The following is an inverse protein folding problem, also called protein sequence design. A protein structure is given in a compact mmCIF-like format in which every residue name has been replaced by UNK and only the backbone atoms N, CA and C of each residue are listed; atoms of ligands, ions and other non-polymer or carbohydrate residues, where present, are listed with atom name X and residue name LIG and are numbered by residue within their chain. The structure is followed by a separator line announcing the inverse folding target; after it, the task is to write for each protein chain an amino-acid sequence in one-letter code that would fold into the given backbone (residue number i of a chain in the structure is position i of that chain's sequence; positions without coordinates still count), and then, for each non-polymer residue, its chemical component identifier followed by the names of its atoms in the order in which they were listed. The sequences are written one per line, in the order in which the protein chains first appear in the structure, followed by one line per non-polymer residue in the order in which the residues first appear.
data_IF_609349772482
#
_entry.id   IF_609349772482
#
_cell.length_a   1.000
_cell.length_b   1.000
_cell.length_c   1.000
_cell.angle_alpha   90.00
_cell.angle_beta   90.00
_cell.angle_gamma   90.00
#
_symmetry.space_group_name_H-M   'P 1'
#
loop_
_entity.id
_entity.type
_entity.pdbx_description
1 polymer ?
#
# COMPACT_ATOMS: atom_id res chain seq x y z
N UNK A 1 3.42 -25.79 7.24
CA UNK A 1 2.05 -25.00 8.01
C UNK A 1 0.92 -26.03 8.46
N UNK A 2 0.05 -25.25 9.31
CA UNK A 2 -0.85 -26.16 10.25
C UNK A 2 -2.07 -26.65 9.40
N UNK A 3 -2.48 -28.14 9.03
CA UNK A 3 -3.05 -28.80 9.03
C UNK A 3 -4.67 -28.25 9.09
N UNK A 4 -5.46 -28.32 7.99
CA UNK A 4 -6.65 -28.19 7.85
C UNK A 4 -6.45 -26.81 7.35
N UNK A 5 -5.60 -25.91 6.87
CA UNK A 5 -4.76 -24.69 6.96
C UNK A 5 -4.78 -24.17 5.22
N UNK A 6 -6.12 -23.80 4.63
CA UNK A 6 -5.74 -23.21 3.00
C UNK A 6 -5.84 -22.05 3.06
N UNK A 7 -4.81 -20.86 2.59
CA UNK A 7 -4.98 -19.29 2.71
C UNK A 7 -5.84 -19.76 1.21
N UNK A 8 -6.57 -18.73 1.61
CA UNK A 8 -8.01 -17.96 -0.19
C UNK A 8 -7.52 -16.59 -0.30
N UNK A 9 -6.76 -15.86 0.68
CA UNK A 9 -6.52 -14.51 0.65
C UNK A 9 -6.09 -14.08 1.25
N UNK A 10 -4.69 -12.76 0.80
CA UNK A 10 -4.64 -12.02 1.56
C UNK A 10 -5.07 -10.66 2.12
N UNK A 11 -4.67 -9.55 2.89
CA UNK A 11 -5.09 -8.61 2.71
C UNK A 11 -4.94 -7.89 4.25
N UNK A 12 -3.61 -6.90 3.62
CA UNK A 12 -2.71 -6.57 4.93
C UNK A 12 -3.86 -4.78 4.86
N UNK A 13 -4.15 -5.17 5.93
CA UNK A 13 -4.54 -3.71 6.67
C UNK A 13 -3.53 -2.65 7.28
N UNK A 14 -3.62 -1.34 6.87
CA UNK A 14 -2.95 -0.62 7.48
C UNK A 14 -3.88 0.21 8.82
N UNK A 15 -3.38 0.19 9.77
CA UNK A 15 -4.00 0.99 11.16
C UNK A 15 -3.11 2.22 10.90
N UNK A 16 -4.81 3.16 11.22
CA UNK A 16 -4.10 4.84 11.12
C UNK A 16 -4.96 5.61 11.52
N UNK A 17 -4.68 6.61 11.89
CA UNK A 17 -5.72 8.09 12.52
C UNK A 17 -5.50 8.91 11.28
N UNK A 18 -5.23 8.66 10.02
CA UNK A 18 -5.43 9.22 8.68
C UNK A 18 -6.31 8.42 7.66
N UNK A 19 -7.39 7.88 7.86
CA UNK A 19 -8.07 7.29 6.99
C UNK A 19 -8.08 7.33 5.66
N UNK A 20 -8.88 8.99 5.35
CA UNK A 20 -9.11 10.07 4.04
C UNK A 20 -8.08 10.04 3.36
N UNK A 21 -6.65 10.93 4.04
CA UNK A 21 -5.41 11.11 3.35
C UNK A 21 -4.95 9.29 2.82
N UNK A 22 -5.06 8.44 3.59
CA UNK A 22 -4.29 7.33 3.20
C UNK A 22 -5.39 6.71 2.03
N UNK A 23 -6.20 6.44 2.03
CA UNK A 23 -7.33 6.10 0.87
C UNK A 23 -6.82 6.87 -0.31
N UNK A 24 -7.12 8.54 -0.13
CA UNK A 24 -7.02 9.10 -1.37
C UNK A 24 -5.38 8.94 -1.83
N UNK A 25 -4.35 8.41 -1.70
CA UNK A 25 -2.98 8.60 -1.84
C UNK A 25 -2.58 7.09 -2.64
N UNK A 26 -3.00 5.63 -1.90
CA UNK A 26 -3.58 4.96 -2.50
C UNK A 26 -4.49 4.94 -4.06
N UNK A 27 -5.08 5.30 -3.79
CA UNK A 27 -6.38 5.62 -4.91
C UNK A 27 -4.99 6.32 -5.77
N UNK A 28 -4.31 7.72 -5.89
CA UNK A 28 -3.66 8.44 -6.22
C UNK A 28 -2.59 7.68 -7.22
N UNK A 29 -1.83 7.44 -6.19
CA UNK A 29 -0.40 6.10 -6.86
C UNK A 29 -1.08 4.96 -7.32
N UNK A 30 -1.80 4.61 -6.77
CA UNK A 30 -2.10 2.96 -7.40
C UNK A 30 -3.07 2.59 -8.32
N UNK A 31 -3.92 3.17 -8.29
CA UNK A 31 -5.38 3.37 -8.87
C UNK A 31 -6.44 1.91 -7.82
N UNK A 32 -6.11 2.35 -6.72
CA UNK A 32 -7.15 1.70 -6.00
C UNK A 32 -8.56 2.32 -5.69
N UNK A 33 -9.48 1.13 -5.52
CA UNK A 33 -10.97 1.93 -5.54
C UNK A 33 -11.24 1.36 -4.44
N UNK A 34 -12.22 2.07 -3.74
CA UNK A 34 -13.01 1.75 -2.50
C UNK A 34 -14.03 0.44 -2.79
N UNK A 35 -13.92 -0.69 -2.32
CA UNK A 35 -14.79 -1.90 -2.50
C UNK A 35 -15.74 -2.17 -1.83
N UNK A 36 -15.79 -1.46 -0.03
CA UNK A 36 -16.31 -2.10 1.06
C UNK A 36 -15.33 -0.94 2.24
N UNK A 37 -16.85 -0.98 2.77
CA UNK A 37 -16.24 0.50 3.82
C UNK A 37 -17.41 -0.20 5.16
N UNK A 38 -16.64 -0.14 6.29
CA UNK A 38 -17.56 0.47 7.44
C UNK A 38 -17.23 1.52 7.94
N UNK A 39 -18.23 2.42 8.29
CA UNK A 39 -18.26 3.69 8.30
C UNK A 39 -17.32 4.25 9.44
N UNK A 40 -16.27 5.31 9.24
CA UNK A 40 -15.94 5.93 10.46
C UNK A 40 -14.38 5.03 10.91
N UNK A 41 -14.26 3.32 10.66
CA UNK A 41 -13.49 2.84 10.96
C UNK A 41 -12.62 1.77 9.91
N UNK A 42 -13.46 1.35 8.67
CA UNK A 42 -12.38 0.56 7.77
C UNK A 42 -13.02 0.89 6.38
N UNK A 43 -11.72 0.87 5.97
CA UNK A 43 -12.28 0.86 4.39
C UNK A 43 -11.02 -0.32 3.70
N UNK A 44 -11.92 -0.74 2.92
CA UNK A 44 -11.22 -2.15 2.01
C UNK A 44 -11.02 -1.76 0.53
N UNK A 45 -9.91 -1.90 -0.27
CA UNK A 45 -9.35 -1.00 -1.41
C UNK A 45 -9.23 -2.44 -2.61
N UNK A 46 -9.02 -2.49 -3.21
CA UNK A 46 -8.98 -3.46 -4.90
C UNK A 46 -8.65 -2.77 -6.20
N UNK A 47 -7.46 -3.31 -6.39
CA UNK A 47 -7.35 -2.84 -8.15
C UNK A 47 -8.60 -3.15 -9.13
N UNK A 48 -9.18 -2.47 -9.55
CA UNK A 48 -10.35 -2.60 -10.88
C UNK A 48 -10.51 -3.98 -11.66
N UNK A 49 -8.77 -3.75 -11.70
CA UNK A 49 -8.95 -4.78 -13.27
C UNK A 49 -7.73 -6.27 -12.73
N UNK A 50 -7.54 -6.30 -11.33
CA UNK A 50 -6.76 -7.06 -10.62
C UNK A 50 -7.44 -7.25 -9.38
N UNK A 51 -8.88 -7.67 -9.14
CA UNK A 51 -9.22 -7.24 -7.41
C UNK A 51 -8.73 -8.28 -6.56
N UNK A 52 -7.98 -9.52 -6.90
CA UNK A 52 -7.09 -10.04 -5.93
C UNK A 52 -6.08 -9.05 -5.29
N UNK A 53 -6.10 -7.89 -5.35
CA UNK A 53 -4.90 -7.04 -5.38
C UNK A 53 -5.60 -6.19 -4.27
N UNK A 54 -5.51 -6.52 -3.32
CA UNK A 54 -6.02 -5.57 -2.24
C UNK A 54 -5.54 -4.95 -1.23
N UNK A 55 -6.38 -3.90 -0.22
CA UNK A 55 -5.69 -3.14 0.52
C UNK A 55 -6.92 -2.84 1.67
N UNK A 56 -6.63 -2.76 2.95
CA UNK A 56 -7.84 -2.44 3.78
C UNK A 56 -6.78 -1.02 5.04
N UNK A 57 -7.86 -0.48 4.82
CA UNK A 57 -7.19 0.61 5.76
C UNK A 57 -7.91 0.34 7.27
N UNK A 58 -8.13 1.31 8.21
CA UNK A 58 -8.62 0.60 9.48
C UNK A 58 -8.04 1.73 10.45
N UNK A 59 -9.05 2.41 11.11
CA UNK A 59 -8.68 3.50 12.32
C UNK A 59 -8.18 2.57 13.63
N UNK A 60 -7.03 3.05 14.08
CA UNK A 60 -6.24 2.39 14.73
C UNK A 60 -7.04 2.44 16.17
N UNK A 61 -7.57 2.65 16.60
CA UNK A 61 -7.85 3.13 18.01
C UNK A 61 -9.70 2.43 18.30
N UNK A 62 -9.85 1.38 16.87
CA UNK A 62 -11.17 0.81 16.81
C UNK A 62 -10.39 -0.65 17.87
N UNK A 63 -12.13 -0.93 18.36
CA UNK A 63 -12.05 -2.29 19.08
C UNK A 63 -11.98 -3.58 18.81
N UNK A 64 -11.74 -3.39 16.85
CA UNK A 64 -11.70 -5.02 16.22
C UNK A 64 -10.46 -5.22 16.64
N UNK A 65 -8.96 -4.00 16.94
CA UNK A 65 -7.48 -4.61 17.41
C UNK A 65 -7.57 -5.09 18.88
N UNK A 66 -6.98 -5.26 19.33
CA UNK A 66 -7.16 -5.94 20.92
C UNK A 66 -5.95 -4.03 20.98
N UNK A 67 -6.14 -3.92 22.40
CA UNK A 67 -5.37 -2.76 22.72
C UNK A 67 -3.90 -2.79 22.72
N UNK A 68 -3.42 -3.48 22.89
CA UNK A 68 -1.43 -3.46 22.84
C UNK A 68 -1.37 -3.04 21.71
N UNK A 69 -2.15 -3.62 20.55
CA UNK A 69 -1.53 -3.42 19.58
C UNK A 69 -2.63 -2.33 18.24
N UNK A 70 -2.92 -1.26 18.80
CA UNK A 70 -3.66 -0.24 18.53
C UNK A 70 -2.30 0.73 18.41
N UNK A 71 -1.85 0.92 17.74
CA UNK A 71 -0.58 1.98 17.06
C UNK A 71 -0.29 2.08 15.57
N UNK A 72 0.02 2.92 15.40
CA UNK A 72 0.40 3.37 13.80
C UNK A 72 1.44 2.01 13.77
N UNK A 73 1.16 1.93 12.04
CA UNK A 73 1.76 0.54 11.23
C UNK A 73 3.27 1.59 10.98
N UNK A 74 4.65 0.78 11.67
CA UNK A 74 5.79 1.51 11.35
C UNK A 74 6.05 -0.26 10.54
N UNK A 75 7.50 0.44 10.03
CA UNK A 75 8.95 -0.74 9.29
C UNK A 75 7.72 -1.43 8.20
N UNK A 76 6.81 -1.03 7.87
CA UNK A 76 6.52 -2.11 6.53
C UNK A 76 6.52 -1.46 5.34
N UNK A 77 7.08 -2.22 4.29
CA UNK A 77 7.26 -1.84 2.89
C UNK A 77 6.28 -2.63 2.10
N UNK A 78 5.49 -1.84 1.32
CA UNK A 78 4.72 -2.23 0.10
C UNK A 78 5.44 -2.30 -0.68
N UNK A 79 5.83 -3.62 -1.55
CA UNK A 79 6.73 -3.67 -2.74
C UNK A 79 5.68 -3.61 -3.78
N UNK A 80 5.49 -3.27 -4.97
CA UNK A 80 4.29 -3.38 -6.00
C UNK A 80 5.69 -3.57 -7.32
N UNK A 81 5.38 -4.19 -7.93
CA UNK A 81 5.79 -4.45 -9.17
C UNK A 81 4.80 -4.05 -10.66
N UNK A 82 5.90 -3.38 -10.96
CA UNK A 82 5.02 -2.25 -12.58
C UNK A 82 5.35 -2.99 -13.40
N UNK A 83 5.22 -2.85 -14.60
CA UNK A 83 5.45 -3.40 -15.81
C UNK A 83 5.97 -2.49 -16.44
N UNK A 84 6.06 -1.17 -16.33
CA UNK A 84 7.50 -0.06 -16.83
C UNK A 84 7.41 1.25 -15.75
N UNK A 85 8.73 0.71 -14.92
CA UNK A 85 9.42 1.25 -13.85
C UNK A 85 9.68 3.29 -14.20
N UNK A 86 10.31 3.09 -15.39
CA UNK A 86 10.75 4.46 -15.81
C UNK A 86 9.12 5.53 -16.40
N UNK A 87 8.49 4.51 -17.19
CA UNK A 87 7.21 5.41 -17.35
C UNK A 87 6.34 5.82 -16.17
N UNK A 88 6.29 4.89 -15.05
CA UNK A 88 5.53 4.97 -13.82
C UNK A 88 6.52 6.04 -12.87
N UNK A 89 7.28 6.15 -12.77
CA UNK A 89 8.79 7.25 -12.05
C UNK A 89 8.26 8.66 -12.88
N UNK A 90 7.97 8.86 -13.75
CA UNK A 90 8.12 10.04 -14.61
C UNK A 90 6.31 10.53 -14.51
N UNK A 91 5.38 9.58 -14.57
CA UNK A 91 4.41 10.32 -13.99
C UNK A 91 4.23 10.54 -12.35
N UNK A 92 4.57 9.66 -11.75
CA UNK A 92 4.88 9.79 -10.22
C UNK A 92 5.08 11.34 -10.25
N UNK A 93 6.29 11.56 -10.60
CA UNK A 93 7.10 13.03 -10.28
C UNK A 93 6.39 13.98 -11.08
N UNK A 94 5.74 13.89 -12.20
CA UNK A 94 5.28 14.85 -12.68
C UNK A 94 3.27 15.42 -11.84
N UNK A 95 3.32 14.80 -11.04
CA UNK A 95 1.84 14.48 -10.18
C UNK A 95 2.58 15.21 -8.85
N UNK A 96 3.68 15.24 -8.79
CA UNK A 96 3.86 15.96 -7.60
C UNK A 96 4.40 15.18 -6.29
N UNK A 97 4.20 13.92 -6.51
CA UNK A 97 4.42 13.07 -4.85
C UNK A 97 5.91 13.09 -4.29
N UNK A 98 6.03 13.03 -3.23
CA UNK A 98 7.19 13.55 -2.80
C UNK A 98 8.63 11.90 -2.88
N UNK A 99 9.52 11.97 -3.52
CA UNK A 99 9.91 10.96 -3.47
C UNK A 99 10.72 10.24 -2.34
N UNK A 100 11.21 8.93 -2.08
CA UNK A 100 11.55 8.43 -0.68
C UNK A 100 13.00 8.48 -0.89
N UNK A 101 13.10 7.95 -2.32
CA UNK A 101 14.41 6.98 -2.95
C UNK A 101 14.00 7.28 -4.23
N UNK A 102 15.42 7.80 -5.18
CA UNK A 102 14.57 7.75 -6.01
C UNK A 102 15.23 6.93 -6.87
N UNK A 103 15.09 6.59 -8.63
CA UNK A 103 15.10 6.16 -9.38
C UNK A 103 16.40 5.27 -9.55
N UNK A 104 16.83 3.87 -8.88
CA UNK A 104 17.84 3.29 -8.98
C UNK A 104 17.88 2.11 -9.56
N UNK A 105 18.99 1.27 -9.92
CA UNK A 105 19.58 0.37 -10.04
C UNK A 105 20.14 -0.93 -9.04
N UNK A 106 19.50 -1.71 -8.67
CA UNK A 106 19.81 -2.72 -8.04
C UNK A 106 21.35 -3.54 -8.05
N UNK A 107 21.61 -4.16 -6.96
CA UNK A 107 22.72 -4.98 -7.96
C UNK A 107 22.21 -6.53 -8.33
N UNK A 108 21.21 -6.99 -8.00
CA UNK A 108 20.22 -7.67 -8.19
C UNK A 108 19.32 -7.85 -9.35
N UNK A 109 19.61 -6.70 -10.01
CA UNK A 109 18.96 -6.35 -11.24
C UNK A 109 17.35 -5.87 -11.31
N UNK A 110 17.04 -5.64 -9.94
CA UNK A 110 15.56 -4.39 -9.72
C UNK A 110 15.74 -2.91 -10.10
N UNK A 111 15.21 -2.56 -10.48
CA UNK A 111 15.40 -1.30 -10.64
C UNK A 111 13.85 -0.66 -10.25
N UNK A 112 13.76 0.72 -9.30
CA UNK A 112 13.18 1.22 -8.14
C UNK A 112 13.08 2.53 -7.83
N UNK A 113 12.22 3.30 -7.06
CA UNK A 113 12.21 4.17 -6.58
C UNK A 113 11.07 3.77 -5.76
N UNK A 114 11.14 5.12 -4.54
CA UNK A 114 10.13 4.44 -3.49
C UNK A 114 9.09 5.61 -2.92
N UNK A 115 8.33 5.81 -2.69
CA UNK A 115 7.27 7.17 -2.55
C UNK A 115 6.61 6.59 -1.04
N UNK A 116 6.91 7.85 0.08
CA UNK A 116 6.02 7.73 1.29
C UNK A 116 5.28 7.53 1.82
N UNK A 117 3.98 6.95 2.43
CA UNK A 117 2.76 7.14 2.28
C UNK A 117 2.33 7.85 3.44
N UNK A 118 1.11 8.48 3.64
CA UNK A 118 0.93 9.38 4.96
C UNK A 118 1.12 9.16 6.24
N UNK A 119 1.49 7.72 6.61
CA UNK A 119 1.70 7.02 7.39
C UNK A 119 3.12 6.61 7.77
N UNK A 120 3.98 7.54 7.04
CA UNK A 120 5.30 7.21 7.30
C UNK A 120 5.86 5.72 6.39
N UNK A 121 5.21 5.05 5.49
CA UNK A 121 5.44 3.77 5.41
C UNK A 121 5.74 4.02 3.81
N UNK A 122 6.78 2.82 3.40
CA UNK A 122 7.18 3.18 2.10
C UNK A 122 6.83 2.32 0.97
N UNK A 123 6.48 3.04 -0.09
CA UNK A 123 6.09 1.99 -1.16
C UNK A 123 6.87 2.28 -2.47
N UNK A 124 7.12 0.92 -2.36
CA UNK A 124 8.28 0.25 -3.18
C UNK A 124 8.24 -0.06 -4.57
N UNK A 125 7.96 0.89 -5.56
CA UNK A 125 7.71 0.55 -6.69
C UNK A 125 8.91 0.12 -7.91
N UNK A 126 8.52 -1.16 -8.38
CA UNK A 126 9.93 -1.65 -9.33
C UNK A 126 9.40 -2.59 -10.49
N UNK A 127 10.67 -2.88 -11.15
CA UNK A 127 10.57 -3.81 -12.15
C UNK A 127 11.39 -4.58 -12.53
N UNK A 128 11.74 -5.52 -13.23
CA UNK A 128 12.76 -6.52 -13.75
C UNK A 128 12.95 -5.74 -15.21
N UNK A 129 14.27 -5.78 -15.00
CA UNK A 129 14.27 -5.34 -16.81
C UNK A 129 14.25 -6.36 -17.79
#
# INVERSE_FOLDING_TARGET
MPEGTTVTRLLPNICTDKMEETRDFYKELLGFVVGFEHKGWYIQMALPDKPELQLGIMRLDHEFTPRPFQHPAQGVIISVQVEDVEATYATVKARGFELAHDLCDEEFGMRRFMVADPNGLLVNMFSFP
#
